data_IF_892771588038
#
_entry.id   IF_892771588038
#
_cell.length_a   1.000
_cell.length_b   1.000
_cell.length_c   1.000
_cell.angle_alpha   90.00
_cell.angle_beta   90.00
_cell.angle_gamma   90.00
#
_symmetry.space_group_name_H-M   'P 1'
#
loop_
_entity.id
_entity.type
_entity.pdbx_description
1 polymer ?
#
# COMPACT_ATOMS: atom_id res chain seq x y z
N UNK A 1 7.57 -23.15 23.06
CA UNK A 1 7.65 -23.43 24.34
C UNK A 1 6.78 -23.28 25.81
N UNK A 2 6.19 -23.79 26.55
CA UNK A 2 5.04 -23.51 27.69
C UNK A 2 5.74 -22.55 28.64
N UNK A 3 5.48 -21.65 29.06
CA UNK A 3 5.68 -20.51 29.85
C UNK A 3 4.89 -20.68 31.19
N UNK A 4 5.35 -21.24 32.59
CA UNK A 4 4.87 -21.25 33.36
C UNK A 4 5.24 -19.68 34.36
N UNK A 5 3.36 -19.28 34.70
CA UNK A 5 3.54 -17.99 34.97
C UNK A 5 2.86 -18.12 36.88
N UNK A 6 2.93 -17.42 37.40
CA UNK A 6 2.51 -17.51 39.03
C UNK A 6 1.56 -16.62 39.10
N UNK A 7 0.36 -16.46 39.50
CA UNK A 7 -0.44 -15.58 39.82
C UNK A 7 -1.04 -15.97 41.06
N UNK A 8 -1.57 -14.58 41.46
CA UNK A 8 -2.40 -14.96 42.72
C UNK A 8 -3.84 -15.58 42.59
N UNK A 9 -4.45 -16.61 43.25
CA UNK A 9 -5.98 -17.25 42.94
C UNK A 9 -7.13 -16.31 42.27
N UNK A 10 -7.10 -14.59 42.99
CA UNK A 10 -7.57 -13.51 43.11
C UNK A 10 -7.79 -13.45 41.58
N UNK A 11 -6.77 -13.23 40.89
CA UNK A 11 -6.29 -12.51 39.76
C UNK A 11 -6.92 -13.85 38.77
N UNK A 12 -6.64 -14.88 38.97
CA UNK A 12 -6.90 -15.95 38.57
C UNK A 12 -8.43 -16.45 38.01
N UNK A 13 -9.27 -16.29 39.44
CA UNK A 13 -10.84 -15.81 38.70
C UNK A 13 -11.13 -14.65 38.56
N UNK A 14 -10.49 -13.89 38.35
CA UNK A 14 -10.73 -12.66 37.25
C UNK A 14 -10.51 -12.99 36.23
N UNK A 15 -9.95 -13.64 35.59
CA UNK A 15 -9.36 -14.24 34.30
C UNK A 15 -10.61 -15.18 33.66
N UNK A 16 -10.97 -15.82 34.23
CA UNK A 16 -11.60 -16.74 34.34
C UNK A 16 -13.11 -16.42 33.99
N UNK A 17 -13.78 -15.24 34.82
CA UNK A 17 -14.82 -13.79 34.20
C UNK A 17 -14.88 -13.61 33.66
N UNK A 18 -13.54 -13.51 32.63
CA UNK A 18 -13.21 -12.55 31.57
C UNK A 18 -13.61 -13.99 30.35
N UNK A 19 -13.04 -15.32 30.05
CA UNK A 19 -13.61 -16.00 29.51
C UNK A 19 -15.21 -16.77 28.94
N UNK A 20 -14.91 -16.37 27.42
CA UNK A 20 -16.61 -15.92 26.56
C UNK A 20 -16.42 -17.63 26.02
N UNK A 21 -17.36 -18.41 26.63
CA UNK A 21 -17.36 -19.68 25.89
C UNK A 21 -16.53 -20.92 26.09
N UNK A 22 -16.02 -21.45 25.07
CA UNK A 22 -14.80 -22.47 25.55
C UNK A 22 -13.14 -21.49 25.13
N UNK A 23 -13.06 -20.80 25.65
CA UNK A 23 -11.97 -19.76 25.73
C UNK A 23 -11.07 -20.02 26.04
N UNK A 24 -9.13 -20.70 25.38
CA UNK A 24 -8.89 -21.02 26.38
C UNK A 24 -7.64 -19.76 27.31
N UNK A 25 -7.65 -20.18 28.16
CA UNK A 25 -6.61 -19.40 29.25
C UNK A 25 -5.64 -18.26 28.20
N UNK A 26 -5.09 -18.34 27.38
CA UNK A 26 -4.12 -18.16 26.64
C UNK A 26 -5.21 -17.11 26.13
N UNK A 27 -6.16 -17.62 25.10
CA UNK A 27 -7.10 -16.36 24.10
C UNK A 27 -7.41 -15.09 24.68
N UNK A 28 -7.91 -15.68 26.36
CA UNK A 28 -8.14 -14.68 27.29
C UNK A 28 -7.37 -13.42 27.46
N UNK A 29 -6.04 -13.86 27.78
CA UNK A 29 -4.35 -13.02 27.56
C UNK A 29 -4.19 -12.63 27.28
N UNK A 30 -4.36 -13.48 25.40
CA UNK A 30 -4.36 -12.01 24.07
C UNK A 30 -5.31 -10.94 24.11
N UNK A 31 -6.75 -11.47 24.14
CA UNK A 31 -7.60 -10.54 24.26
C UNK A 31 -7.47 -9.05 25.41
N UNK A 32 -6.97 -9.80 26.47
CA UNK A 32 -6.37 -8.49 27.26
C UNK A 32 -5.83 -7.57 27.09
N UNK A 33 -4.51 -8.09 26.40
CA UNK A 33 -2.91 -7.52 25.83
C UNK A 33 -3.63 -6.16 24.44
N UNK A 34 -4.78 -7.13 23.95
CA UNK A 34 -5.23 -6.42 22.91
C UNK A 34 -6.55 -5.44 23.59
N UNK A 35 -7.19 -5.38 23.96
CA UNK A 35 -8.32 -4.11 24.81
C UNK A 35 -6.44 -3.01 25.31
N UNK A 36 -5.80 -3.88 26.25
CA UNK A 36 -5.15 -2.70 26.78
C UNK A 36 -4.33 -2.07 25.62
N UNK A 37 -3.68 -2.49 24.72
CA UNK A 37 -3.13 -1.46 23.65
C UNK A 37 -3.99 -0.69 22.79
N UNK A 38 -5.10 -1.09 23.10
CA UNK A 38 -6.79 -0.42 22.27
C UNK A 38 -7.10 0.80 22.99
N UNK A 39 -6.99 1.11 24.04
CA UNK A 39 -7.27 1.60 25.50
C UNK A 39 -5.98 2.76 26.08
N UNK A 40 -4.95 2.72 25.63
CA UNK A 40 -4.06 3.31 26.41
C UNK A 40 -3.74 4.82 25.34
N UNK A 41 -3.73 6.17 26.37
CA UNK A 41 -3.67 7.19 26.11
C UNK A 41 -1.94 7.11 25.02
N UNK A 42 -1.83 7.92 23.83
CA UNK A 42 -1.02 7.81 23.05
C UNK A 42 0.49 7.91 23.62
N UNK A 43 1.16 7.25 23.28
CA UNK A 43 2.73 7.16 23.51
C UNK A 43 3.35 6.28 22.86
N UNK A 44 3.75 6.67 21.45
CA UNK A 44 4.85 5.93 20.89
C UNK A 44 5.57 5.28 21.57
N UNK A 45 5.31 3.68 21.23
CA UNK A 45 6.69 2.78 21.33
C UNK A 45 6.55 1.59 20.51
N UNK A 46 6.76 1.41 19.51
CA UNK A 46 6.66 0.09 18.85
C UNK A 46 5.80 0.31 17.05
N UNK A 47 3.92 0.26 17.08
CA UNK A 47 3.77 0.98 15.97
C UNK A 47 3.75 1.97 14.89
N UNK A 48 3.72 1.54 13.72
CA UNK A 48 3.82 2.33 12.91
C UNK A 48 2.92 3.51 13.41
N UNK A 49 2.72 5.13 12.98
CA UNK A 49 1.71 5.94 12.57
C UNK A 49 1.17 5.88 11.58
N UNK A 50 -0.04 5.87 11.63
CA UNK A 50 -0.92 5.60 10.18
C UNK A 50 -1.26 7.42 10.00
N UNK A 51 -1.17 7.61 8.55
CA UNK A 51 -2.10 8.84 8.22
C UNK A 51 -2.50 8.63 6.99
N UNK A 52 -3.98 8.43 7.09
CA UNK A 52 -4.87 8.88 6.27
C UNK A 52 -5.31 9.76 5.27
N UNK A 53 -5.03 10.57 3.71
CA UNK A 53 -5.33 11.49 3.36
C UNK A 53 -6.61 11.14 2.53
N UNK A 54 -7.49 12.16 3.01
CA UNK A 54 -7.78 13.31 3.45
C UNK A 54 -7.93 13.23 5.57
N UNK A 55 -8.63 11.95 5.11
CA UNK A 55 -8.95 11.34 6.99
C UNK A 55 -9.15 9.55 6.72
N UNK A 56 -9.36 8.98 8.07
CA UNK A 56 -9.22 7.87 7.58
C UNK A 56 -10.88 7.36 7.08
N UNK A 57 -12.29 8.23 7.52
CA UNK A 57 -13.00 7.84 7.24
C UNK A 57 -13.46 8.19 5.80
N UNK A 58 -13.13 9.30 5.00
CA UNK A 58 -13.08 9.31 3.33
C UNK A 58 -12.31 8.67 3.04
N UNK A 59 -10.96 7.99 3.34
CA UNK A 59 -9.87 7.16 2.55
C UNK A 59 -11.01 5.80 2.48
N UNK A 60 -11.55 5.42 3.28
CA UNK A 60 -11.96 4.29 3.77
C UNK A 60 -13.40 4.05 2.36
N UNK A 61 -14.41 5.20 2.71
CA UNK A 61 -15.37 5.21 1.59
C UNK A 61 -14.55 4.90 -0.02
N UNK A 62 -13.29 5.82 -0.03
CA UNK A 62 -12.74 6.02 -1.68
C UNK A 62 -12.29 4.63 -2.04
N UNK A 63 -11.71 4.11 -0.59
CA UNK A 63 -10.76 2.45 -0.90
C UNK A 63 -12.11 1.87 -1.56
N UNK A 64 -13.38 1.80 -0.50
CA UNK A 64 -14.65 0.95 -1.24
C UNK A 64 -15.16 1.11 -2.38
N UNK A 65 -15.05 2.43 -3.44
CA UNK A 65 -15.65 2.83 -4.07
C UNK A 65 -14.51 2.30 -5.54
N UNK A 66 -12.82 2.94 -5.29
CA UNK A 66 -12.58 2.64 -6.04
C UNK A 66 -11.57 1.25 -6.47
N UNK A 67 -11.79 0.40 -5.09
CA UNK A 67 -10.82 -0.74 -5.04
C UNK A 67 -9.43 -0.13 -4.84
N UNK A 68 -8.97 0.55 -5.12
CA UNK A 68 -7.26 0.68 -5.65
C UNK A 68 -6.83 1.87 -4.50
N UNK A 69 -5.83 1.69 -3.84
CA UNK A 69 -4.97 3.41 -2.62
C UNK A 69 -3.26 2.77 -3.35
N UNK A 70 -2.67 4.13 -3.08
CA UNK A 70 -1.29 3.85 -2.69
C UNK A 70 -1.09 4.07 -0.90
N UNK A 71 0.28 3.66 -0.72
CA UNK A 71 0.50 2.85 0.49
C UNK A 71 2.02 3.39 0.37
N UNK A 72 2.81 4.76 1.62
CA UNK A 72 4.19 5.77 0.97
C UNK A 72 4.31 4.97 2.45
N UNK A 73 5.51 4.02 2.67
CA UNK A 73 5.91 3.11 3.76
C UNK A 73 7.14 4.25 4.30
N UNK A 74 7.31 4.69 5.66
CA UNK A 74 8.52 5.21 5.96
C UNK A 74 9.23 4.51 6.61
N UNK A 75 10.90 3.72 6.54
CA UNK A 75 11.68 3.11 6.96
C UNK A 75 12.71 4.06 8.23
N UNK A 76 12.97 3.09 9.06
CA UNK A 76 13.95 3.99 9.77
C UNK A 76 14.66 4.11 9.75
N UNK A 77 15.71 3.29 8.34
CA UNK A 77 16.85 4.19 8.02
C UNK A 77 16.62 5.16 6.61
N UNK A 78 15.48 5.69 6.48
CA UNK A 78 14.94 6.87 6.09
C UNK A 78 14.62 6.81 4.37
N UNK A 79 14.99 5.36 3.83
CA UNK A 79 14.00 5.12 2.86
C UNK A 79 12.60 5.36 3.01
N UNK A 80 12.24 5.63 1.97
CA UNK A 80 10.63 5.31 1.54
C UNK A 80 10.68 4.33 0.80
N UNK A 81 9.22 3.31 0.71
CA UNK A 81 8.78 2.48 -0.45
C UNK A 81 7.05 2.87 -0.69
N UNK A 82 7.15 2.74 -1.74
CA UNK A 82 5.61 3.07 -2.17
C UNK A 82 4.89 1.43 -2.92
N UNK A 83 3.90 1.43 -2.13
CA UNK A 83 2.66 0.51 -2.67
C UNK A 83 1.40 0.61 -3.36
N UNK A 84 1.51 0.09 -4.12
CA UNK A 84 0.11 0.01 -4.59
C UNK A 84 -0.92 -1.14 -4.33
N UNK A 85 -2.05 -0.80 -3.41
CA UNK A 85 -2.42 -1.86 -2.61
C UNK A 85 -3.95 -2.05 -3.46
N UNK A 86 -4.25 -3.37 -4.31
CA UNK A 86 -5.10 -3.60 -4.62
C UNK A 86 -6.58 -4.72 -3.74
N UNK A 87 -7.26 -3.66 -3.20
CA UNK A 87 -8.54 -3.76 -2.25
C UNK A 87 -9.28 -4.23 -3.30
N UNK A 88 -9.71 -4.84 -3.92
CA UNK A 88 -10.82 -5.62 -4.74
C UNK A 88 -11.74 -6.25 -3.69
N UNK A 89 -11.20 -6.91 -2.57
CA UNK A 89 -12.15 -7.28 -2.05
C UNK A 89 -12.47 -6.96 -0.75
N UNK A 90 -12.06 -5.41 -0.56
CA UNK A 90 -12.43 -4.45 0.81
C UNK A 90 -14.19 -4.10 0.24
N UNK A 91 -14.44 -4.17 1.92
CA UNK A 91 -16.35 -4.38 1.49
C UNK A 91 -16.60 -3.49 2.51
N UNK A 92 -17.84 -2.50 2.80
CA UNK A 92 -18.39 -1.75 4.05
C UNK A 92 -17.86 -2.35 5.37
N UNK A 93 -17.76 -3.70 4.82
CA UNK A 93 -17.95 -4.30 6.72
C UNK A 93 -16.39 -4.77 7.08
N UNK A 94 -16.14 -4.54 6.14
CA UNK A 94 -14.26 -4.75 6.21
C UNK A 94 -13.74 -3.63 7.42
N UNK A 95 -12.84 -4.10 8.00
CA UNK A 95 -11.96 -3.53 9.29
C UNK A 95 -10.52 -2.62 8.93
N UNK A 96 -10.65 -1.83 8.06
CA UNK A 96 -9.53 -1.01 7.31
C UNK A 96 -7.92 -1.57 8.48
N UNK A 97 -7.93 -1.07 9.58
CA UNK A 97 -6.90 -1.24 10.16
C UNK A 97 -6.25 -2.92 10.70
N UNK A 98 -7.58 -3.80 10.73
CA UNK A 98 -7.08 -4.94 10.59
C UNK A 98 -6.37 -5.25 9.19
N UNK A 99 -7.25 -4.85 7.86
CA UNK A 99 -6.64 -5.43 6.82
C UNK A 99 -5.18 -4.52 6.41
N UNK A 100 -4.31 -3.86 7.01
CA UNK A 100 -3.09 -3.03 7.04
C UNK A 100 -2.42 -3.69 8.07
N UNK A 101 -2.45 -4.29 9.37
CA UNK A 101 -1.93 -4.95 9.89
C UNK A 101 -1.88 -6.46 9.60
N UNK A 102 -3.01 -6.97 8.95
CA UNK A 102 -2.75 -8.47 8.86
C UNK A 102 -2.25 -8.32 7.30
N UNK A 103 -1.93 -7.55 6.73
CA UNK A 103 -1.70 -7.18 4.98
C UNK A 103 -0.29 -6.41 4.88
N UNK A 104 -0.45 -5.22 4.70
CA UNK A 104 0.75 -4.61 3.91
C UNK A 104 1.86 -3.80 5.02
N UNK A 105 1.13 -3.94 6.58
CA UNK A 105 1.96 -3.21 7.79
C UNK A 105 2.45 -4.70 8.22
N UNK A 106 2.04 -5.67 7.44
CA UNK A 106 2.71 -7.35 8.48
C UNK A 106 4.44 -7.43 8.74
N UNK A 107 4.35 -7.73 9.71
CA UNK A 107 5.90 -8.02 10.48
C UNK A 107 6.51 -6.21 9.91
N UNK A 108 5.73 -5.37 10.40
CA UNK A 108 6.09 -3.86 10.36
C UNK A 108 7.48 -3.56 10.75
N UNK A 109 7.78 -4.25 12.05
CA UNK A 109 8.87 -4.11 13.05
C UNK A 109 10.02 -4.95 12.27
N UNK A 110 10.24 -5.79 11.54
CA UNK A 110 11.21 -6.38 11.02
C UNK A 110 12.06 -5.89 9.88
N UNK A 111 10.66 -5.52 9.36
CA UNK A 111 10.76 -4.32 7.81
C UNK A 111 11.27 -3.44 8.58
N UNK A 112 11.22 -2.63 9.69
CA UNK A 112 11.80 -1.57 9.86
C UNK A 112 10.77 -0.47 9.50
N UNK A 113 9.17 -0.16 9.75
CA UNK A 113 8.63 0.66 8.46
C UNK A 113 8.22 1.56 10.28
N UNK A 114 8.63 2.79 9.98
CA UNK A 114 8.24 3.74 11.42
C UNK A 114 6.50 4.17 11.19
N UNK A 115 6.34 4.56 9.76
CA UNK A 115 5.19 5.36 9.28
C UNK A 115 4.47 5.16 8.24
N UNK A 116 3.21 4.65 7.94
CA UNK A 116 2.74 4.64 7.00
C UNK A 116 1.15 5.92 6.48
N UNK A 117 1.60 6.35 5.30
CA UNK A 117 0.43 7.22 4.51
C UNK A 117 -0.16 6.70 3.30
N UNK A 118 -1.43 6.50 3.54
CA UNK A 118 -2.32 6.37 2.88
C UNK A 118 -3.34 6.90 2.14
N UNK A 119 -3.18 6.96 0.44
CA UNK A 119 -4.55 7.67 -0.15
C UNK A 119 -4.88 7.06 -1.35
N UNK A 120 -6.48 6.90 -1.83
CA UNK A 120 -7.21 6.31 -2.54
C UNK A 120 -6.45 6.82 -3.77
N UNK A 121 -6.33 5.46 -4.46
CA UNK A 121 -6.49 5.81 -6.34
C UNK A 121 -7.11 6.81 -7.01
N UNK A 122 -6.72 7.34 -8.07
CA UNK A 122 -8.15 8.02 -9.20
C UNK A 122 -8.20 6.24 -9.58
N UNK A 123 -9.37 6.47 -10.19
CA UNK A 123 -9.92 5.30 -11.40
C UNK A 123 -9.59 5.69 -12.69
N UNK A 124 -9.31 5.55 -13.74
CA UNK A 124 -9.32 6.20 -15.02
C UNK A 124 -10.97 6.69 -15.45
N UNK A 125 -11.73 7.84 -16.26
CA UNK A 125 -12.72 7.31 -16.82
C UNK A 125 -12.66 7.01 -17.96
N UNK A 126 -13.50 6.13 -18.77
CA UNK A 126 -12.97 5.54 -20.04
C UNK A 126 -13.36 6.71 -21.18
N UNK A 127 -12.94 7.63 -20.94
CA UNK A 127 -11.96 8.62 -21.73
C UNK A 127 -11.50 8.95 -22.70
N UNK A 128 -10.86 8.74 -24.15
CA UNK A 128 -9.61 8.62 -25.35
C UNK A 128 -8.39 9.20 -24.68
N UNK A 129 -9.02 10.32 -23.76
CA UNK A 129 -7.43 11.23 -23.33
C UNK A 129 -6.94 10.90 -21.85
N UNK A 130 -7.78 9.96 -21.13
CA UNK A 130 -7.42 10.03 -19.63
C UNK A 130 -6.36 8.64 -19.51
N UNK A 131 -5.39 9.23 -19.74
CA UNK A 131 -4.09 8.51 -19.44
C UNK A 131 -4.17 7.53 -17.03
N UNK A 132 -5.11 8.21 -17.12
CA UNK A 132 -4.78 7.67 -14.87
C UNK A 132 -4.19 6.57 -14.91
N UNK A 133 -5.18 5.69 -15.60
CA UNK A 133 -4.68 3.65 -15.41
C UNK A 133 -3.53 3.41 -15.72
N UNK A 134 -2.80 4.25 -16.68
CA UNK A 134 -1.73 4.35 -17.37
C UNK A 134 -0.44 4.93 -16.06
N UNK A 135 -0.74 6.14 -15.69
CA UNK A 135 0.37 7.13 -14.94
C UNK A 135 0.06 6.49 -13.60
N UNK A 136 -1.03 5.47 -12.57
CA UNK A 136 -1.07 4.35 -11.58
C UNK A 136 -0.40 3.77 -12.18
N UNK A 137 -0.44 2.86 -12.93
CA UNK A 137 0.75 1.46 -13.58
C UNK A 137 2.34 1.54 -13.48
N UNK A 138 1.89 2.89 -14.63
CA UNK A 138 3.96 3.30 -14.03
C UNK A 138 4.40 3.84 -12.57
N UNK A 139 3.53 4.49 -11.79
CA UNK A 139 3.53 4.63 -10.39
C UNK A 139 4.08 3.40 -9.85
N UNK A 140 3.17 2.30 -9.71
CA UNK A 140 3.58 0.92 -9.71
C UNK A 140 4.89 0.08 -9.82
N UNK A 141 5.35 0.18 -11.38
CA UNK A 141 6.41 -0.18 -11.76
C UNK A 141 7.38 0.67 -10.81
N UNK A 142 7.44 2.12 -11.20
CA UNK A 142 8.58 3.03 -10.37
C UNK A 142 8.79 3.04 -8.89
N UNK A 143 7.49 2.83 -8.41
CA UNK A 143 7.79 2.69 -6.78
C UNK A 143 7.68 4.28 -6.28
N UNK A 144 7.04 5.42 -7.18
CA UNK A 144 6.71 6.64 -7.08
C UNK A 144 5.27 6.63 -6.46
N UNK A 145 4.89 7.98 -5.44
CA UNK A 145 3.77 8.30 -5.67
C UNK A 145 3.16 8.78 -7.14
N UNK A 146 1.66 8.56 -7.32
CA UNK A 146 0.98 9.24 -8.66
C UNK A 146 1.59 10.23 -8.63
N UNK A 147 1.51 11.48 -7.93
CA UNK A 147 1.26 12.83 -7.80
C UNK A 147 3.15 12.90 -8.44
N UNK A 148 4.39 12.21 -7.86
CA UNK A 148 5.42 12.45 -8.60
C UNK A 148 5.30 11.71 -10.50
N UNK A 149 4.95 10.62 -10.47
CA UNK A 149 4.85 10.23 -11.89
C UNK A 149 4.00 11.78 -12.64
N UNK A 150 3.02 12.22 -11.82
CA UNK A 150 2.05 13.14 -12.89
C UNK A 150 3.04 14.40 -12.85
N UNK A 151 3.48 14.66 -11.89
CA UNK A 151 4.75 16.03 -12.21
C UNK A 151 6.03 15.47 -13.44
N UNK A 152 6.80 14.54 -13.28
CA UNK A 152 8.10 14.25 -14.02
C UNK A 152 7.88 13.21 -14.88
N UNK A 153 7.00 12.63 -15.22
CA UNK A 153 6.36 11.37 -16.69
C UNK A 153 6.41 12.55 -17.68
N UNK A 154 6.90 12.17 -18.79
CA UNK A 154 6.95 12.74 -20.21
C UNK A 154 6.27 12.48 -20.99
N UNK A 155 6.56 11.11 -21.52
CA UNK A 155 5.87 10.21 -22.99
C UNK A 155 6.54 8.87 -22.38
N UNK A 156 5.88 7.99 -22.85
CA UNK A 156 5.71 6.53 -23.02
C UNK A 156 5.63 5.70 -24.75
N UNK A 157 6.73 5.61 -25.44
CA UNK A 157 6.65 5.30 -26.86
C UNK A 157 6.79 3.37 -26.64
N UNK A 158 6.05 2.91 -27.67
CA UNK A 158 6.03 1.78 -28.14
C UNK A 158 7.63 0.86 -28.69
N UNK A 159 8.56 0.51 -28.38
CA UNK A 159 9.20 -0.08 -29.42
C UNK A 159 8.95 -1.67 -29.78
N UNK A 160 9.24 -1.48 -31.22
CA UNK A 160 9.01 -2.79 -31.73
C UNK A 160 9.48 -3.04 -33.19
N UNK A 161 9.77 -4.36 -33.67
CA UNK A 161 10.82 -4.32 -34.42
C UNK A 161 9.85 -3.88 -35.82
N UNK A 162 11.07 -4.41 -37.12
CA UNK A 162 10.78 -3.84 -38.46
C UNK A 162 9.46 -4.49 -39.04
N UNK A 163 9.31 -5.51 -38.26
CA UNK A 163 7.84 -6.03 -38.68
C UNK A 163 6.46 -6.26 -38.16
N UNK A 164 7.07 -5.03 -36.84
CA UNK A 164 5.98 -4.63 -36.14
C UNK A 164 5.52 -5.27 -35.07
N UNK A 165 6.34 -6.23 -34.44
CA UNK A 165 6.20 -7.19 -32.94
C UNK A 165 6.52 -5.78 -31.70
N UNK A 166 6.01 -6.06 -30.87
CA UNK A 166 5.98 -5.50 -29.77
C UNK A 166 7.07 -5.67 -28.38
N UNK A 167 7.94 -5.20 -28.42
CA UNK A 167 8.89 -5.82 -27.20
C UNK A 167 8.54 -4.91 -26.04
N UNK A 168 8.44 -3.82 -25.84
CA UNK A 168 8.55 -3.24 -24.44
C UNK A 168 8.16 -1.69 -24.53
N UNK A 169 7.84 -1.11 -23.84
CA UNK A 169 7.63 0.41 -24.07
C UNK A 169 8.27 0.94 -23.05
N UNK A 170 9.10 2.07 -23.33
CA UNK A 170 10.03 3.40 -23.10
C UNK A 170 9.62 4.08 -22.39
N UNK A 171 9.36 4.18 -20.97
CA UNK A 171 8.91 5.76 -20.08
C UNK A 171 10.16 6.28 -20.35
N UNK A 172 9.85 7.67 -20.71
CA UNK A 172 10.48 8.81 -20.43
C UNK A 172 10.24 9.89 -19.68
N UNK A 173 11.18 10.58 -18.55
CA UNK A 173 10.91 11.29 -17.44
C UNK A 173 12.03 12.49 -17.58
N UNK A 174 11.14 13.65 -17.17
CA UNK A 174 11.80 14.70 -17.16
C UNK A 174 12.99 15.03 -16.91
N UNK A 175 13.92 15.84 -17.44
CA UNK A 175 15.28 15.82 -16.89
C UNK A 175 15.44 16.89 -14.96
N UNK A 176 14.26 17.09 -15.04
CA UNK A 176 13.99 17.97 -13.62
C UNK A 176 13.64 16.61 -12.97
N UNK A 177 13.38 15.85 -12.54
CA UNK A 177 13.53 14.48 -11.99
C UNK A 177 14.71 14.35 -10.83
N UNK A 178 14.44 14.66 -9.62
CA UNK A 178 15.24 14.57 -8.60
C UNK A 178 16.25 13.36 -8.45
N UNK A 179 17.74 13.03 -8.28
CA UNK A 179 18.67 12.14 -7.88
C UNK A 179 17.85 10.98 -7.40
N UNK A 180 17.40 11.32 -6.22
CA UNK A 180 16.94 10.34 -5.49
C UNK A 180 15.53 9.39 -5.72
N UNK A 181 14.66 9.88 -7.27
CA UNK A 181 13.41 9.54 -7.39
C UNK A 181 14.10 8.83 -8.65
N UNK A 182 15.29 9.03 -9.40
CA UNK A 182 16.06 8.67 -10.81
C UNK A 182 16.49 7.05 -9.61
N UNK A 183 17.45 7.19 -8.43
CA UNK A 183 17.43 6.12 -7.55
C UNK A 183 16.50 4.60 -7.80
N UNK A 184 15.71 5.73 -6.93
CA UNK A 184 14.27 4.46 -6.72
C UNK A 184 14.04 3.65 -7.88
N UNK A 185 13.51 4.34 -9.16
CA UNK A 185 13.03 3.94 -10.19
C UNK A 185 14.05 3.44 -11.10
N UNK A 186 15.38 3.07 -10.95
CA UNK A 186 16.26 2.70 -11.43
C UNK A 186 16.59 2.98 -12.87
N UNK A 187 16.12 4.39 -13.00
CA UNK A 187 16.22 5.34 -14.55
C UNK A 187 17.84 5.10 -14.91
N UNK A 188 17.73 5.17 -15.94
CA UNK A 188 19.06 5.41 -17.13
C UNK A 188 19.67 6.03 -17.11
N UNK A 189 21.06 6.56 -17.82
CA UNK A 189 21.26 7.97 -18.01
C UNK A 189 20.68 8.70 -18.81
N UNK A 190 19.71 8.59 -19.65
CA UNK A 190 18.70 9.30 -20.49
C UNK A 190 17.45 9.18 -19.72
N UNK A 191 17.38 9.40 -18.37
CA UNK A 191 15.91 9.29 -17.88
C UNK A 191 14.82 8.52 -18.37
N UNK A 192 14.96 7.56 -18.44
CA UNK A 192 14.33 6.43 -18.94
C UNK A 192 13.65 4.62 -18.54
N UNK A 193 12.87 4.57 -18.36
CA UNK A 193 13.40 2.69 -17.98
C UNK A 193 11.99 2.13 -18.55
N UNK A 194 12.26 0.68 -19.06
CA UNK A 194 11.89 -0.16 -19.55
C UNK A 194 10.96 -1.00 -19.14
N UNK A 195 9.72 -1.08 -19.65
CA UNK A 195 8.07 -1.04 -19.30
C UNK A 195 7.88 -2.46 -19.64
N UNK A 196 7.47 -3.48 -19.31
CA UNK A 196 6.87 -4.50 -19.92
C UNK A 196 5.49 -4.08 -20.67
N UNK A 197 5.29 -4.85 -21.62
CA UNK A 197 4.20 -4.69 -22.57
C UNK A 197 2.67 -5.45 -21.75
N UNK A 198 2.62 -5.69 -20.67
CA UNK A 198 1.33 -6.00 -19.79
C UNK A 198 1.15 -4.49 -18.94
N UNK A 199 1.79 -3.33 -19.02
CA UNK A 199 1.73 -2.41 -18.24
C UNK A 199 0.67 -1.65 -18.39
N UNK A 200 0.49 -1.39 -19.98
CA UNK A 200 -0.32 -0.33 -20.19
C UNK A 200 -1.81 -1.34 -20.37
N UNK A 201 -3.34 -0.31 -20.07
CA UNK A 201 -4.02 -1.06 -19.74
C UNK A 201 -4.84 -1.27 -21.02
N UNK A 202 -5.37 -2.61 -21.18
CA UNK A 202 -6.04 -2.82 -22.73
C UNK A 202 -6.36 -0.87 -23.44
N UNK A 203 -6.13 -0.98 -24.39
CA UNK A 203 -6.05 -0.09 -25.27
C UNK A 203 -7.34 -0.99 -25.76
N UNK A 204 -8.34 -1.16 -25.87
CA UNK A 204 -9.34 -1.91 -26.78
C UNK A 204 -9.08 -1.41 -27.96
N UNK A 205 -8.54 -2.49 -28.39
CA UNK A 205 -7.78 -2.28 -30.05
C UNK A 205 -9.26 -1.89 -30.99
N UNK A 206 -9.90 -0.65 -31.33
CA UNK A 206 -10.58 -0.33 -31.66
C UNK A 206 -10.83 -0.98 -32.99
N UNK A 207 -12.55 -1.77 -33.21
CA UNK A 207 -13.00 -2.38 -34.29
C UNK A 207 -12.39 -1.42 -35.23
N UNK A 208 -11.67 -2.23 -36.31
CA UNK A 208 -11.10 -1.81 -37.33
C UNK A 208 -12.62 -2.31 -38.27
N UNK A 209 -12.86 -1.33 -38.89
CA UNK A 209 -14.10 -1.45 -39.34
C UNK A 209 -13.57 -1.35 -41.18
#
# INVERSE_FOLDING_TARGET
MPVTISISDDVYRRLEGLAVGFDTPERVIERLLDSVEESGPKSSDGKPSLTFVPNEASFKNELIARKRAQVVLYLKNGERDVIHWNASRFQPSSNLRANLWSGILRNWKDKGITSAELSALPQGHNHLDDNTDLLVAIAGEVHWTLEEVEQYFVEYDMVSSDDGHPYYYLATFSDETPDELKKIAGLNSSNQLHLDLNIVPDEDPGEIE
#
